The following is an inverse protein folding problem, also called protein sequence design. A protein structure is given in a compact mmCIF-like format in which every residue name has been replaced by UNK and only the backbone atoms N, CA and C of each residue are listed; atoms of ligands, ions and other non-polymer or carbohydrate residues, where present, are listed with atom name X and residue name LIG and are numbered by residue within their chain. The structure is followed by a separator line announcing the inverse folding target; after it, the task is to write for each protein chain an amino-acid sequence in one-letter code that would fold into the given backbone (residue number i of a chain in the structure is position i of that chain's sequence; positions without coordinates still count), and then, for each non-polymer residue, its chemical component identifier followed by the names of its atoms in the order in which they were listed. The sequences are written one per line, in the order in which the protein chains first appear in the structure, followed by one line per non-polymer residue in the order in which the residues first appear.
data_IF_828730648649
#
_entry.id   IF_828730648649
#
_cell.length_a   1.000
_cell.length_b   1.000
_cell.length_c   1.000
_cell.angle_alpha   90.00
_cell.angle_beta   90.00
_cell.angle_gamma   90.00
#
_symmetry.space_group_name_H-M   'P 1'
#
loop_
_entity.id
_entity.type
_entity.pdbx_description
1 polymer ?
#
# COMPACT_ATOMS: atom_id res chain seq x y z
N UNK A 1 15.19 27.75 11.03
CA UNK A 1 14.92 27.97 9.69
C UNK A 1 14.09 27.43 9.01
N UNK A 2 12.80 27.71 8.86
CA UNK A 2 11.97 26.81 7.71
C UNK A 2 12.81 26.73 6.32
N UNK A 3 13.07 25.99 5.86
CA UNK A 3 13.47 25.38 4.36
C UNK A 3 12.19 25.02 4.04
N UNK A 4 12.39 26.03 2.70
CA UNK A 4 10.94 25.45 1.74
C UNK A 4 11.11 23.97 1.49
N UNK A 5 9.88 23.69 1.20
CA UNK A 5 9.59 21.96 0.57
C UNK A 5 10.41 22.14 -0.62
N UNK A 6 10.64 21.21 -1.00
CA UNK A 6 11.05 21.41 -2.41
C UNK A 6 10.20 20.56 -3.58
N UNK A 7 10.07 21.93 -4.78
CA UNK A 7 8.85 21.66 -5.23
C UNK A 7 8.47 20.25 -5.86
N UNK A 8 9.01 19.53 -5.93
CA UNK A 8 8.16 17.59 -5.82
C UNK A 8 7.66 17.41 -5.10
N UNK A 9 8.49 17.81 -3.72
CA UNK A 9 7.60 16.85 -2.76
C UNK A 9 6.40 18.09 -2.35
N UNK A 10 6.26 19.42 -2.41
CA UNK A 10 5.03 20.13 -3.02
C UNK A 10 3.92 19.51 -3.43
N UNK A 11 3.93 19.10 -4.32
CA UNK A 11 3.40 18.71 -5.66
C UNK A 11 2.89 17.56 -5.53
N UNK A 12 3.54 16.34 -4.81
CA UNK A 12 3.32 15.09 -4.68
C UNK A 12 1.99 14.89 -2.97
N UNK A 13 2.39 16.15 -2.20
CA UNK A 13 1.77 16.53 -1.23
C UNK A 13 0.22 17.03 -1.19
N UNK A 14 0.35 17.99 -2.18
CA UNK A 14 -0.65 18.47 -3.27
C UNK A 14 -1.41 17.82 -4.03
N UNK A 15 -1.14 16.96 -4.49
CA UNK A 15 -1.89 15.36 -5.11
C UNK A 15 -2.20 14.31 -3.97
N UNK A 16 -1.28 14.37 -3.01
CA UNK A 16 -2.17 13.58 -2.14
C UNK A 16 -3.56 14.22 -0.78
N UNK A 17 -3.32 15.43 -1.16
CA UNK A 17 -4.31 16.20 -0.65
C UNK A 17 -5.73 15.80 -1.30
N UNK A 18 -5.49 16.45 -2.92
CA UNK A 18 -6.42 16.13 -3.66
C UNK A 18 -7.01 15.24 -3.65
N UNK A 19 -6.43 13.67 -3.63
CA UNK A 19 -6.41 12.61 -3.56
C UNK A 19 -7.68 12.12 -2.35
N UNK A 20 -7.07 12.80 -0.85
CA UNK A 20 -7.69 12.84 0.15
C UNK A 20 -9.28 13.43 0.12
N UNK A 21 -9.16 14.38 -0.73
CA UNK A 21 -10.65 14.98 -0.54
C UNK A 21 -11.56 14.01 -1.70
N UNK A 22 -11.12 14.20 -2.38
CA UNK A 22 -11.72 13.17 -3.67
C UNK A 22 -12.12 11.68 -2.95
N UNK A 23 -11.32 11.05 -1.72
CA UNK A 23 -11.60 9.88 -1.59
C UNK A 23 -13.32 9.69 -0.62
N UNK A 24 -13.25 11.37 0.36
CA UNK A 24 -14.27 11.42 0.61
C UNK A 24 -15.70 12.43 0.21
N UNK A 25 -15.23 13.49 -0.50
CA UNK A 25 -15.78 14.53 -0.93
C UNK A 25 -16.62 14.08 -2.44
N UNK A 26 -17.76 14.66 -2.57
CA UNK A 26 -18.69 14.76 -3.82
C UNK A 26 -17.71 15.91 -4.91
N UNK A 27 -17.29 15.94 -6.44
CA UNK A 27 -18.21 14.72 -7.12
C UNK A 27 -17.66 13.23 -7.01
N UNK A 28 -16.66 13.19 -6.63
CA UNK A 28 -16.15 11.59 -6.37
C UNK A 28 -16.11 10.73 -5.49
N UNK A 29 -16.27 11.07 -4.69
CA UNK A 29 -16.32 10.55 -3.13
C UNK A 29 -15.99 8.60 -3.06
N UNK A 30 -14.92 8.69 -3.95
CA UNK A 30 -14.41 7.30 -4.23
C UNK A 30 -14.50 6.61 -3.35
N UNK A 31 -14.62 6.93 -2.25
CA UNK A 31 -15.30 5.60 -1.49
C UNK A 31 -16.97 5.02 -1.11
N UNK A 32 -18.01 6.38 -1.78
CA UNK A 32 -18.82 5.41 -1.90
C UNK A 32 -18.97 5.07 -3.35
N UNK A 33 -18.20 4.78 -3.95
CA UNK A 33 -18.18 4.72 -6.36
C UNK A 33 -17.43 3.16 -6.31
N UNK A 34 -16.96 2.42 -4.60
CA UNK A 34 -15.71 0.95 -5.09
C UNK A 34 -14.64 1.50 -5.28
N UNK A 35 -14.52 2.60 -5.13
CA UNK A 35 -12.51 2.44 -5.61
C UNK A 35 -11.81 3.36 -4.31
N UNK A 36 -12.63 3.13 -3.06
CA UNK A 36 -11.99 3.99 -1.72
C UNK A 36 -10.70 2.67 -1.52
N UNK A 37 -10.75 1.02 -1.68
CA UNK A 37 -9.88 0.51 -1.42
C UNK A 37 -8.35 0.48 -2.12
N UNK A 38 -8.80 0.76 -4.20
CA UNK A 38 -7.76 1.13 -4.99
C UNK A 38 -7.20 2.71 -4.39
N UNK A 39 -8.01 3.79 -4.45
CA UNK A 39 -6.97 4.65 -4.01
C UNK A 39 -6.47 4.92 -2.24
N UNK A 40 -6.83 4.43 -1.43
CA UNK A 40 -6.11 4.14 -0.09
C UNK A 40 -5.14 3.69 -0.60
N UNK A 41 -4.29 2.49 -1.15
CA UNK A 41 -3.18 1.95 -1.38
C UNK A 41 -2.50 2.78 -2.31
N UNK A 42 -3.22 3.59 -3.08
CA UNK A 42 -1.92 4.53 -3.65
C UNK A 42 -1.61 5.69 -3.04
N UNK A 43 -2.56 6.13 -2.12
CA UNK A 43 -2.29 7.57 -1.51
C UNK A 43 -1.19 6.80 -0.28
N UNK A 44 -1.54 5.56 0.66
CA UNK A 44 -1.40 5.21 1.77
C UNK A 44 0.13 4.80 1.13
N UNK A 45 0.38 3.83 0.18
CA UNK A 45 1.48 2.48 0.34
C UNK A 45 1.80 3.20 -1.10
N UNK A 46 1.75 4.34 -1.66
CA UNK A 46 2.91 4.70 -2.79
C UNK A 46 2.83 6.34 -2.79
N UNK A 47 1.87 7.11 -2.50
CA UNK A 47 2.06 8.38 -2.65
C UNK A 47 2.74 8.76 -1.24
N UNK A 48 2.16 8.55 -0.01
CA UNK A 48 2.66 8.53 1.34
C UNK A 48 4.28 8.27 1.08
N UNK A 49 5.00 7.51 1.38
CA UNK A 49 6.53 7.15 1.66
C UNK A 49 6.92 7.86 0.27
N UNK A 50 6.50 7.87 -1.08
CA UNK A 50 7.09 8.71 -1.76
C UNK A 50 6.97 10.30 -1.82
N UNK A 51 6.16 10.53 -0.90
CA UNK A 51 6.41 12.08 0.00
C UNK A 51 7.84 11.97 0.56
N UNK A 52 7.87 10.98 1.51
CA UNK A 52 9.11 10.90 2.23
C UNK A 52 10.33 11.57 1.33
N UNK A 53 10.23 10.52 0.35
CA UNK A 53 11.68 10.54 -0.37
C UNK A 53 11.69 12.00 -1.08
N UNK A 54 10.67 12.61 -1.29
CA UNK A 54 10.51 14.08 -2.46
C UNK A 54 11.03 14.69 -0.68
N UNK A 55 10.90 15.01 -0.22
CA UNK A 55 10.95 15.92 1.16
C UNK A 55 12.71 15.20 1.69
N UNK A 56 13.14 14.75 1.13
CA UNK A 56 14.58 13.96 1.92
C UNK A 56 15.53 14.70 0.54
N UNK A 57 15.06 14.22 -0.49
CA UNK A 57 16.08 13.70 -1.58
C UNK A 57 15.76 14.48 -2.92
N UNK A 58 14.86 15.40 -2.36
CA UNK A 58 14.10 16.49 -3.81
C UNK A 58 14.14 15.93 -5.10
N UNK A 59 14.02 15.17 -4.96
CA UNK A 59 13.42 14.49 -6.62
C UNK A 59 12.88 12.95 -6.47
N UNK A 60 12.27 12.71 -7.43
CA UNK A 60 11.81 11.48 -7.22
C UNK A 60 11.99 10.19 -8.52
N UNK A 61 12.74 9.15 -8.72
CA UNK A 61 13.05 8.32 -9.55
C UNK A 61 12.76 6.99 -9.48
N UNK A 62 12.64 6.60 -11.08
CA UNK A 62 11.56 5.40 -11.47
C UNK A 62 11.96 3.78 -9.98
N UNK A 63 13.48 4.25 -9.41
CA UNK A 63 13.84 2.73 -8.39
C UNK A 63 12.79 3.35 -7.28
N UNK A 64 12.32 4.67 -6.84
CA UNK A 64 11.51 4.88 -5.77
C UNK A 64 10.55 4.27 -5.93
N UNK A 65 9.06 4.33 -7.16
CA UNK A 65 8.22 3.76 -7.51
C UNK A 65 8.54 2.27 -7.21
N UNK A 66 9.35 1.56 -7.84
CA UNK A 66 9.59 0.51 -7.50
C UNK A 66 9.67 0.02 -6.50
N UNK A 67 10.35 0.46 -5.30
CA UNK A 67 10.82 0.25 -4.36
C UNK A 67 9.32 0.07 -2.87
N UNK A 68 8.62 0.73 -3.75
CA UNK A 68 7.11 1.07 -2.63
C UNK A 68 6.03 0.29 -3.64
N UNK A 69 6.67 -0.25 -4.50
CA UNK A 69 4.95 -1.00 -5.58
C UNK A 69 4.70 -2.25 -4.63
N UNK A 70 6.02 -2.47 -3.88
CA UNK A 70 5.05 -4.04 -3.04
C UNK A 70 4.42 -3.76 -1.38
N UNK A 71 4.65 -1.98 -1.14
CA UNK A 71 3.69 -1.62 0.11
C UNK A 71 2.22 -1.07 -0.62
N UNK A 72 2.33 -0.90 -1.64
CA UNK A 72 0.84 -0.18 -2.34
C UNK A 72 0.40 -1.43 -2.52
N UNK A 73 0.55 -2.53 -2.85
CA UNK A 73 0.07 -3.66 -3.35
C UNK A 73 -0.32 -4.35 -1.30
N UNK A 74 0.74 -4.52 -0.36
CA UNK A 74 0.42 -5.27 0.62
C UNK A 74 -1.30 -4.56 1.27
N UNK A 75 -1.02 -2.68 1.12
CA UNK A 75 -1.70 -2.17 1.57
C UNK A 75 -3.36 -1.96 0.45
N UNK A 76 -3.43 -2.56 -0.42
CA UNK A 76 -4.41 -3.09 -1.21
C UNK A 76 -5.23 -4.31 -0.37
N UNK A 77 -3.94 -4.97 -0.09
CA UNK A 77 -4.17 -6.61 0.21
C UNK A 77 -5.05 -6.70 1.85
N UNK A 78 -4.65 -5.54 2.65
CA UNK A 78 -5.03 -5.65 3.77
C UNK A 78 -6.41 -4.75 4.07
N UNK A 79 -6.49 -3.68 3.32
CA UNK A 79 -7.72 -2.56 3.18
C UNK A 79 -9.01 -3.50 2.58
N UNK A 80 -8.90 -4.77 1.52
CA UNK A 80 -9.96 -6.01 1.11
C UNK A 80 -9.93 -6.65 2.06
N UNK A 81 -8.81 -6.55 3.03
CA UNK A 81 -9.23 -7.99 4.24
C UNK A 81 -9.84 -6.69 5.36
N UNK A 82 -9.57 -6.08 5.79
CA UNK A 82 -10.03 -4.93 6.94
C UNK A 82 -12.00 -4.60 6.33
N UNK A 83 -12.17 -4.61 5.36
CA UNK A 83 -13.11 -4.22 4.99
C UNK A 83 -14.39 -5.32 4.87
N UNK A 84 -13.49 -6.35 4.59
CA UNK A 84 -14.51 -7.82 4.59
C UNK A 84 -15.70 -7.83 5.84
N UNK A 85 -15.25 -7.66 7.01
CA UNK A 85 -16.59 -8.12 8.69
C UNK A 85 -17.49 -6.63 8.05
N UNK A 86 -17.06 -5.98 7.95
CA UNK A 86 -18.03 -4.97 7.45
C UNK A 86 -19.24 -5.11 6.09
N UNK A 87 -19.13 -5.68 5.66
CA UNK A 87 -19.38 -5.54 4.13
C UNK A 87 -21.27 -5.90 4.19
N UNK A 88 -22.07 -6.52 5.41
CA UNK A 88 -22.91 -6.34 5.05
C UNK A 88 -23.72 -5.03 6.45
N UNK A 89 -23.10 -4.13 7.07
CA UNK A 89 -23.18 -3.44 7.22
C UNK A 89 -23.28 -2.20 6.52
N UNK A 90 -22.21 -2.20 5.73
CA UNK A 90 -21.79 -1.39 4.39
C UNK A 90 -22.79 -1.35 3.68
N UNK A 91 -23.62 -2.67 2.99
CA UNK A 91 -24.81 -2.59 2.15
C UNK A 91 -25.68 -2.33 3.26
N UNK A 92 -26.07 -2.22 4.41
CA UNK A 92 -27.21 -1.79 4.81
C UNK A 92 -27.15 -0.34 4.75
N UNK A 93 -25.85 0.19 4.88
CA UNK A 93 -25.94 1.96 4.46
C UNK A 93 -25.84 2.14 3.33
N UNK A 94 -26.08 1.55 2.45
CA UNK A 94 -25.59 1.94 0.50
C UNK A 94 -24.19 2.08 0.20
N UNK A 95 -23.29 1.80 0.96
CA UNK A 95 -21.72 2.32 0.83
C UNK A 95 -21.50 0.83 -0.16
N UNK A 96 -20.87 0.90 -1.00
CA UNK A 96 -20.99 0.22 -2.87
C UNK A 96 -19.16 -0.16 -2.52
N UNK A 97 -18.47 -0.93 -1.34
CA UNK A 97 -17.30 -1.17 -1.54
C UNK A 97 -17.27 -2.31 -2.53
N UNK A 98 -15.98 -2.81 -2.42
CA UNK A 98 -15.55 -3.64 -3.48
C UNK A 98 -16.18 -5.19 -2.73
N UNK A 99 -16.19 -5.10 -1.69
CA UNK A 99 -16.88 -6.13 -0.76
C UNK A 99 -18.40 -6.60 -0.85
N UNK A 100 -19.00 -4.84 -1.14
CA UNK A 100 -20.39 -5.39 -1.73
C UNK A 100 -20.71 -4.99 -2.88
N UNK A 101 -19.62 -4.91 -3.61
CA UNK A 101 -20.02 -5.00 -5.45
C UNK A 101 -19.68 -6.33 -6.33
N UNK A 102 -18.65 -7.32 -5.30
CA UNK A 102 -17.84 -8.38 -6.15
C UNK A 102 -18.63 -9.47 -5.09
N UNK A 103 -18.54 -10.69 -6.04
CA UNK A 103 -18.78 -12.02 -5.67
C UNK A 103 -17.83 -12.25 -4.54
N UNK A 104 -17.73 -13.39 -3.77
CA UNK A 104 -16.45 -13.62 -3.30
C UNK A 104 -15.61 -13.99 -3.67
N UNK A 105 -16.48 -14.97 -4.60
CA UNK A 105 -14.86 -15.73 -5.84
C UNK A 105 -13.98 -14.59 -6.37
N UNK A 106 -14.56 -13.84 -6.68
CA UNK A 106 -13.88 -12.46 -7.47
C UNK A 106 -13.08 -12.10 -6.31
N UNK A 107 -13.91 -11.04 -5.45
CA UNK A 107 -12.56 -10.59 -4.44
C UNK A 107 -11.77 -11.61 -4.27
N UNK A 108 -11.49 -13.20 -3.56
CA UNK A 108 -10.57 -14.21 -3.29
C UNK A 108 -9.55 -13.71 -4.62
N UNK A 109 -9.55 -13.85 -5.84
CA UNK A 109 -8.71 -13.86 -6.91
C UNK A 109 -8.11 -12.99 -7.17
N UNK A 110 -9.03 -11.48 -6.96
CA UNK A 110 -8.31 -9.81 -6.54
C UNK A 110 -7.20 -9.98 -5.71
N UNK A 111 -7.72 -10.74 -4.42
CA UNK A 111 -6.48 -11.00 -3.68
C UNK A 111 -5.58 -11.71 -3.22
N UNK A 112 -5.57 -12.63 -3.55
CA UNK A 112 -4.65 -13.46 -4.51
C UNK A 112 -4.01 -13.20 -5.63
N UNK A 113 -4.40 -12.39 -6.49
CA UNK A 113 -3.65 -11.50 -7.78
C UNK A 113 -2.50 -10.47 -6.63
N UNK A 114 -2.70 -9.85 -6.18
CA UNK A 114 -2.52 -8.86 -5.21
C UNK A 114 -1.04 -9.19 -4.55
N UNK A 115 -1.63 -10.35 -3.79
CA UNK A 115 -0.53 -11.05 -2.97
C UNK A 115 0.37 -11.46 -3.58
N UNK A 116 0.29 -12.55 -4.68
CA UNK A 116 1.33 -12.69 -5.68
C UNK A 116 2.07 -11.85 -6.08
N UNK A 117 1.50 -10.36 -6.63
CA UNK A 117 1.70 -9.13 -7.46
C UNK A 117 2.79 -8.38 -6.55
N UNK A 118 2.46 -8.65 -4.58
CA UNK A 118 3.47 -7.76 -3.31
C UNK A 118 4.89 -8.84 -3.79
N UNK A 119 4.96 -9.99 -3.62
CA UNK A 119 6.07 -10.97 -4.10
C UNK A 119 6.82 -10.60 -5.74
N UNK A 120 6.43 -10.33 -6.24
CA UNK A 120 6.46 -10.60 -7.39
C UNK A 120 7.20 -9.11 -7.90
N UNK A 121 6.51 -7.94 -7.26
CA UNK A 121 7.22 -6.55 -7.22
C UNK A 121 8.56 -6.10 -6.16
N UNK A 122 8.36 -7.35 -5.12
CA UNK A 122 9.76 -7.41 -4.22
C UNK A 122 10.72 -7.78 -5.15
N UNK A 123 10.36 -9.07 -5.81
CA UNK A 123 11.41 -9.79 -6.42
C UNK A 123 12.00 -8.43 -7.69
N UNK A 124 11.02 -8.16 -8.50
CA UNK A 124 11.33 -7.04 -9.45
C UNK A 124 11.79 -5.82 -9.03
N UNK A 125 11.96 -4.91 -7.41
CA UNK A 125 12.61 -4.15 -6.82
C UNK A 125 14.18 -4.97 -6.59
N UNK A 126 14.30 -6.30 -6.53
CA UNK A 126 15.38 -6.61 -5.86
C UNK A 126 16.23 -6.27 -7.27
N UNK A 127 15.95 -7.13 -8.41
CA UNK A 127 16.96 -7.33 -9.33
C UNK A 127 17.11 -6.08 -9.85
N UNK A 128 16.29 -5.18 -9.93
CA UNK A 128 16.95 -3.44 -10.21
C UNK A 128 17.74 -2.80 -9.18
N UNK A 129 17.72 -3.59 -8.24
CA UNK A 129 18.91 -2.73 -7.20
C UNK A 129 18.05 -1.50 -6.74
N UNK A 130 16.54 -1.68 -6.73
CA UNK A 130 15.45 -0.40 -6.08
C UNK A 130 15.31 -0.32 -4.40
N UNK A 131 15.44 -1.63 -3.85
CA UNK A 131 15.10 -1.97 -2.63
C UNK A 131 15.94 -2.88 -2.05
N UNK A 132 17.02 -2.07 -0.76
CA UNK A 132 18.24 -2.71 0.10
C UNK A 132 17.74 -3.27 0.76
N UNK A 133 18.36 -4.66 0.97
CA UNK A 133 18.08 -6.13 1.66
C UNK A 133 16.93 -6.62 1.11
N UNK A 134 16.58 -6.89 0.19
CA UNK A 134 15.22 -7.55 -0.75
C UNK A 134 14.94 -8.08 -0.34
N UNK A 135 15.78 -9.44 0.47
CA UNK A 135 14.93 -10.67 0.92
C UNK A 135 14.30 -10.54 1.97
N UNK A 136 14.70 -9.55 2.51
CA UNK A 136 13.35 -9.47 4.09
C UNK A 136 12.24 -8.85 3.30
N UNK A 137 12.12 -8.57 2.18
CA UNK A 137 10.93 -8.47 1.74
C UNK A 137 9.68 -9.79 1.83
N UNK A 138 10.52 -10.94 1.34
CA UNK A 138 9.93 -12.09 1.20
C UNK A 138 9.40 -12.43 2.53
N UNK A 139 9.96 -12.35 4.00
CA UNK A 139 9.54 -12.84 5.05
C UNK A 139 7.68 -12.44 5.07
N UNK A 140 7.50 -11.66 4.83
CA UNK A 140 5.89 -11.57 4.69
C UNK A 140 5.10 -12.60 3.96
N UNK A 141 5.61 -13.23 3.42
CA UNK A 141 5.03 -14.71 2.42
C UNK A 141 4.12 -15.71 3.46
N UNK A 142 4.48 -16.20 4.29
CA UNK A 142 3.88 -16.68 5.19
C UNK A 142 2.09 -15.92 5.66
N UNK A 143 2.86 -14.90 6.06
CA UNK A 143 1.11 -13.72 6.62
C UNK A 143 0.90 -13.53 5.28
N UNK A 144 1.41 -13.34 4.21
CA UNK A 144 0.35 -13.39 2.53
C UNK A 144 -0.44 -14.70 2.28
N UNK A 145 0.41 -15.74 2.59
CA UNK A 145 -0.28 -17.21 2.58
C UNK A 145 -1.41 -17.34 2.95
N UNK A 146 -1.47 -17.37 4.54
CA UNK A 146 -2.51 -17.07 5.43
C UNK A 146 -3.30 -16.31 5.19
N UNK A 147 -3.18 -15.28 4.72
CA UNK A 147 -4.34 -14.03 4.09
C UNK A 147 -4.85 -14.90 3.19
N UNK A 148 -4.20 -15.55 1.95
CA UNK A 148 -5.01 -15.71 0.83
C UNK A 148 -5.85 -16.76 1.37
N UNK A 149 -5.40 -18.10 2.00
CA UNK A 149 -6.22 -19.08 2.51
C UNK A 149 -7.44 -18.52 3.63
N UNK A 150 -7.51 -17.74 3.88
CA UNK A 150 -8.59 -17.44 5.02
C UNK A 150 -9.56 -15.95 4.42
N UNK A 151 -8.99 -15.23 3.28
CA UNK A 151 -10.06 -14.21 3.11
C UNK A 151 -11.27 -14.58 2.85
N UNK A 152 -12.15 -13.58 3.21
CA UNK A 152 -13.53 -14.24 2.76
C UNK A 152 -14.05 -15.65 3.43
N UNK A 153 -13.01 -16.07 4.01
CA UNK A 153 -13.23 -17.51 5.03
C UNK A 153 -13.60 -17.44 6.21
N UNK A 154 -12.91 -16.21 6.97
CA UNK A 154 -12.58 -16.05 8.18
C UNK A 154 -12.65 -14.50 8.59
N UNK A 155 -13.33 -13.77 9.13
CA UNK A 155 -13.87 -12.43 9.76
C UNK A 155 -12.06 -11.72 10.24
N UNK A 156 -11.37 -12.48 10.71
CA UNK A 156 -10.08 -12.11 11.14
C UNK A 156 -9.19 -11.31 10.08
N UNK A 157 -9.02 -10.27 9.74
CA UNK A 157 -8.28 -9.32 8.81
C UNK A 157 -6.52 -9.64 9.26
N UNK A 158 -6.34 -10.41 10.41
CA UNK A 158 -4.83 -10.39 11.17
C UNK A 158 -3.71 -10.43 10.04
N UNK A 159 -4.17 -11.67 9.53
CA UNK A 159 -2.34 -12.02 8.64
C UNK A 159 -2.08 -10.79 7.52
N UNK A 160 -3.23 -10.66 6.88
CA UNK A 160 -3.24 -9.28 5.81
C UNK A 160 -2.20 -8.09 6.27
N UNK A 161 -3.32 -7.30 7.96
CA UNK A 161 -2.30 -6.10 8.59
C UNK A 161 -1.03 -6.84 8.91
N UNK A 162 -0.88 -7.71 9.41
CA UNK A 162 0.25 -7.82 9.71
C UNK A 162 1.38 -8.29 8.44
N UNK A 163 1.27 -8.69 7.67
CA UNK A 163 1.73 -9.07 6.28
C UNK A 163 2.28 -7.62 6.23
N UNK A 164 1.41 -6.30 6.16
CA UNK A 164 1.31 -5.10 5.57
C UNK A 164 2.45 -4.63 6.93
N UNK A 165 2.56 -4.57 7.98
CA UNK A 165 2.94 -4.15 9.01
C UNK A 165 4.19 -4.23 9.22
N UNK A 166 4.91 -5.53 8.95
CA UNK A 166 6.01 -6.07 8.80
C UNK A 166 6.56 -5.85 7.63
N UNK A 167 5.57 -5.65 6.66
CA UNK A 167 6.50 -5.10 5.29
C UNK A 167 7.10 -3.63 5.09
N UNK A 168 5.94 -2.71 5.90
CA UNK A 168 6.34 -1.41 6.33
C UNK A 168 7.16 -0.77 7.00
N UNK A 169 7.67 -2.11 7.94
CA UNK A 169 8.49 -1.36 9.29
C UNK A 169 10.22 -2.29 8.31
N UNK A 170 9.84 -3.63 7.75
CA UNK A 170 11.14 -3.74 7.12
C UNK A 170 11.67 -2.87 6.11
N UNK A 171 11.07 -1.97 5.13
CA UNK A 171 11.28 -0.85 4.58
C UNK A 171 11.89 0.24 5.54
N UNK A 172 11.09 0.31 6.08
CA UNK A 172 11.98 1.91 7.07
C UNK A 172 13.12 1.06 7.68
N UNK A 173 13.37 -0.05 8.06
CA UNK A 173 14.68 -0.43 8.49
C UNK A 173 15.57 -0.61 7.89
N UNK A 174 15.30 -1.49 6.80
CA UNK A 174 15.80 -1.03 5.29
C UNK A 174 16.97 0.11 5.00
N UNK A 175 15.79 1.00 4.73
CA UNK A 175 16.19 2.31 4.34
C UNK A 175 16.77 2.95 5.36
N UNK A 176 16.43 3.16 6.34
CA UNK A 176 17.09 3.91 7.36
C UNK A 176 18.70 2.82 7.93
N UNK A 177 19.08 1.64 7.10
CA UNK A 177 20.24 1.01 7.32
C UNK A 177 21.29 1.84 6.43
N UNK A 178 20.48 1.63 5.24
CA UNK A 178 21.07 2.32 4.12
C UNK A 178 21.67 3.55 4.12
N UNK A 179 20.54 4.43 4.51
CA UNK A 179 21.00 5.58 5.08
C UNK A 179 22.64 5.61 6.08
N UNK A 180 22.45 5.20 6.71
CA UNK A 180 23.56 5.21 8.09
C UNK A 180 24.79 4.95 7.21
N UNK A 181 24.69 3.57 6.30
CA UNK A 181 25.91 3.16 6.20
C UNK A 181 26.48 3.84 5.09
N UNK A 182 25.74 4.87 3.92
CA UNK A 182 26.39 5.25 2.99
C UNK A 182 26.87 6.83 4.07
N UNK A 183 26.80 7.09 5.04
CA UNK A 183 27.68 8.13 5.93
C UNK A 183 28.69 7.99 6.50
N UNK A 184 29.43 6.86 6.54
CA UNK A 184 30.42 6.69 7.17
C UNK A 184 31.56 5.86 5.97
N UNK A 185 31.31 5.94 4.70
CA UNK A 185 32.08 6.30 3.91
C UNK A 185 32.25 7.26 2.61
#
# INVERSE_FOLDING_TARGET
LAQALPGVAATIVLIGLVGALFYSLPPLAAMRHGWGEVLNAALGGMLLPLAGVAVVAGRIELADILAFTPLALVVLVSVMATAWPDREADAATGKPTLQVRLRPATLRRIHAAASVGVVVATIVAAIVGAMPFPLLGLLVVPALALGVATYTRRISPLPNVAAMVALAILLLLANSAAALGGSIG
#
